data_IF_267703688205
#
_entry.id   IF_267703688205
#
_cell.length_a   1.000
_cell.length_b   1.000
_cell.length_c   1.000
_cell.angle_alpha   90.00
_cell.angle_beta   90.00
_cell.angle_gamma   90.00
#
_symmetry.space_group_name_H-M   'P 1'
#
loop_
_entity.id
_entity.type
_entity.pdbx_description
1 polymer ?
#
# COMPACT_ATOMS: atom_id res chain seq x y z
N UNK A 1 -19.12 -2.11 -39.37
CA UNK A 1 -18.01 -3.27 -38.90
C UNK A 1 -16.51 -2.05 -39.41
N UNK A 2 -15.86 -1.36 -38.10
CA UNK A 2 -14.95 -1.13 -38.51
C UNK A 2 -13.86 -1.56 -37.24
N UNK A 3 -12.71 -2.21 -37.67
CA UNK A 3 -11.63 -2.39 -36.79
C UNK A 3 -10.71 -1.61 -36.84
N UNK A 4 -10.76 -0.80 -36.34
CA UNK A 4 -9.32 -0.06 -36.08
C UNK A 4 -8.05 -0.98 -35.45
N UNK A 5 -7.13 -1.49 -36.06
CA UNK A 5 -6.09 -2.23 -35.85
C UNK A 5 -5.01 -0.97 -35.37
N UNK A 6 -5.01 -0.64 -33.77
CA UNK A 6 -4.13 -0.06 -33.23
C UNK A 6 -3.00 -0.32 -33.27
N UNK A 7 -1.51 0.42 -34.43
CA UNK A 7 -0.25 -0.61 -35.11
C UNK A 7 0.59 -0.40 -33.56
N UNK A 8 0.86 -1.74 -33.75
CA UNK A 8 1.85 -1.85 -32.42
C UNK A 8 3.29 -1.15 -32.60
N UNK A 9 3.25 0.28 -33.02
CA UNK A 9 4.38 0.91 -33.11
C UNK A 9 4.01 2.11 -32.04
N UNK A 10 2.56 2.55 -31.85
CA UNK A 10 2.84 3.69 -30.46
C UNK A 10 3.07 3.04 -29.15
N UNK A 11 3.24 1.41 -28.98
CA UNK A 11 3.33 1.18 -27.89
C UNK A 11 5.02 1.08 -27.41
N UNK A 12 5.77 0.52 -28.50
CA UNK A 12 7.01 0.99 -28.86
C UNK A 12 7.57 2.04 -28.45
N UNK A 13 6.93 3.19 -28.51
CA UNK A 13 7.61 4.32 -28.72
C UNK A 13 7.45 5.14 -26.81
N UNK A 14 6.68 4.39 -26.45
CA UNK A 14 6.46 4.80 -24.94
C UNK A 14 7.54 4.22 -24.32
N UNK A 15 8.03 3.13 -24.18
CA UNK A 15 9.14 2.75 -23.81
C UNK A 15 10.44 3.17 -24.09
N UNK A 16 10.48 4.11 -24.93
CA UNK A 16 11.83 4.93 -25.61
C UNK A 16 11.73 6.25 -24.76
N UNK A 17 10.37 6.65 -24.24
CA UNK A 17 10.33 8.09 -23.89
C UNK A 17 10.41 8.16 -22.33
N UNK A 18 10.56 7.33 -21.42
CA UNK A 18 11.05 6.99 -20.26
C UNK A 18 12.10 6.98 -20.03
N UNK A 19 13.30 6.91 -21.59
CA UNK A 19 15.01 7.01 -21.64
C UNK A 19 15.54 7.81 -21.43
N UNK A 20 14.97 9.34 -21.50
CA UNK A 20 15.74 10.75 -21.80
C UNK A 20 15.40 11.82 -20.92
N UNK A 21 15.52 11.49 -19.60
CA UNK A 21 15.71 12.57 -18.33
C UNK A 21 16.68 12.00 -17.43
N UNK A 22 18.36 12.31 -18.17
CA UNK A 22 19.42 12.74 -17.58
C UNK A 22 20.66 12.74 -18.82
N UNK A 23 20.61 13.81 -19.39
CA UNK A 23 22.06 14.48 -20.46
C UNK A 23 22.71 14.73 -19.43
N UNK A 24 23.60 13.97 -18.77
CA UNK A 24 24.79 14.71 -17.75
C UNK A 24 25.26 13.77 -17.25
N UNK A 25 26.92 13.94 -17.36
CA UNK A 25 28.22 13.61 -17.46
C UNK A 25 28.37 12.13 -17.45
N UNK A 26 29.73 12.19 -18.53
CA UNK A 26 30.89 11.56 -18.55
C UNK A 26 31.91 10.83 -17.60
N UNK A 27 31.81 10.21 -16.53
CA UNK A 27 32.81 9.31 -15.85
C UNK A 27 32.47 8.10 -15.55
N UNK A 28 33.03 7.06 -16.27
CA UNK A 28 32.54 5.78 -16.34
C UNK A 28 32.88 4.89 -14.83
N UNK A 29 32.26 4.51 -14.26
CA UNK A 29 32.98 3.10 -13.05
C UNK A 29 31.66 2.83 -12.07
N UNK A 30 31.18 3.66 -12.13
CA UNK A 30 30.27 3.60 -10.74
C UNK A 30 28.92 3.97 -10.81
N UNK A 31 28.44 4.60 -12.30
CA UNK A 31 27.38 5.26 -12.87
C UNK A 31 26.49 3.89 -12.76
N UNK A 32 26.66 3.24 -13.78
CA UNK A 32 25.90 2.05 -13.96
C UNK A 32 25.38 0.96 -13.32
N UNK A 33 26.29 0.16 -12.32
CA UNK A 33 26.21 -0.58 -11.50
C UNK A 33 25.55 0.21 -10.18
N UNK A 34 25.31 1.35 -10.03
CA UNK A 34 24.16 2.13 -8.87
C UNK A 34 22.47 2.00 -9.68
N UNK A 35 22.47 2.00 -10.95
CA UNK A 35 21.88 2.37 -11.80
C UNK A 35 20.89 0.96 -11.81
N UNK A 36 21.88 -0.11 -12.29
CA UNK A 36 21.80 -1.29 -12.41
C UNK A 36 21.05 -1.80 -10.88
N UNK A 37 21.57 -1.71 -10.02
CA UNK A 37 20.85 -2.04 -8.69
C UNK A 37 19.72 -1.43 -8.16
N UNK A 38 19.44 0.09 -8.94
CA UNK A 38 18.19 0.81 -8.75
C UNK A 38 17.03 0.12 -9.64
N UNK A 39 17.40 -0.35 -10.76
CA UNK A 39 16.42 -1.46 -11.72
C UNK A 39 16.43 -2.90 -11.31
N UNK A 40 17.28 -3.22 -10.54
CA UNK A 40 16.88 -4.67 -10.01
C UNK A 40 16.19 -4.40 -8.84
N UNK A 41 15.59 -3.24 -7.87
CA UNK A 41 15.01 -2.79 -6.54
C UNK A 41 13.96 -2.58 -6.79
N UNK A 42 13.84 -2.35 -8.03
CA UNK A 42 12.48 -1.67 -8.71
C UNK A 42 11.63 -3.00 -9.36
N UNK A 43 12.57 -3.90 -9.61
CA UNK A 43 12.13 -5.13 -10.31
C UNK A 43 11.80 -5.76 -9.23
N UNK A 44 11.96 -6.22 -8.41
CA UNK A 44 11.80 -6.78 -7.12
C UNK A 44 10.72 -6.42 -6.39
N UNK A 45 10.80 -5.21 -5.77
CA UNK A 45 9.43 -4.41 -5.59
C UNK A 45 8.31 -4.91 -6.55
N UNK A 46 7.98 -4.74 -7.56
CA UNK A 46 7.17 -4.85 -8.71
C UNK A 46 6.83 -6.32 -8.54
N UNK A 47 7.69 -7.38 -8.67
CA UNK A 47 7.13 -8.93 -8.47
C UNK A 47 6.77 -8.72 -7.09
N UNK A 48 7.05 -8.47 -6.04
CA UNK A 48 6.45 -8.80 -4.55
C UNK A 48 5.46 -8.16 -4.75
N UNK A 49 5.24 -6.91 -5.07
CA UNK A 49 3.90 -6.55 -5.39
C UNK A 49 2.52 -7.52 -5.76
N UNK A 50 3.10 -7.83 -6.85
CA UNK A 50 2.01 -8.68 -7.90
C UNK A 50 1.83 -10.41 -6.99
N UNK A 51 3.26 -11.14 -6.56
CA UNK A 51 2.98 -11.96 -5.95
C UNK A 51 2.25 -11.95 -4.63
N UNK A 52 2.38 -11.19 -3.71
CA UNK A 52 1.10 -10.53 -2.67
C UNK A 52 0.11 -9.96 -2.91
N UNK A 53 -0.54 -9.80 -4.03
CA UNK A 53 -1.95 -9.19 -4.46
C UNK A 53 -2.61 -10.33 -4.40
N UNK A 54 -3.57 -10.94 -3.55
CA UNK A 54 -4.92 -11.84 -4.31
C UNK A 54 -6.12 -11.34 -3.76
N UNK A 55 -6.94 -11.18 -5.47
CA UNK A 55 -7.90 -10.53 -5.39
C UNK A 55 -8.87 -11.49 -6.62
N UNK A 56 -9.90 -10.72 -6.92
CA UNK A 56 -10.57 -11.36 -8.24
C UNK A 56 -9.56 -11.40 -9.62
N UNK A 57 -8.14 -10.56 -9.86
CA UNK A 57 -7.97 -10.31 -11.63
C UNK A 57 -6.57 -11.42 -11.17
N UNK A 58 -6.48 -12.29 -10.75
CA UNK A 58 -5.72 -12.76 -10.30
C UNK A 58 -5.02 -14.05 -11.91
N UNK A 59 -6.01 -13.60 -12.64
CA UNK A 59 -5.67 -14.55 -14.10
C UNK A 59 -4.24 -13.54 -14.52
N UNK A 60 -4.91 -12.25 -14.54
CA UNK A 60 -4.00 -11.09 -15.25
C UNK A 60 -2.53 -11.31 -14.45
N UNK A 61 -2.48 -11.43 -13.34
CA UNK A 61 -1.10 -11.06 -12.44
C UNK A 61 -0.54 -12.49 -12.78
N UNK A 62 -1.01 -13.84 -13.16
CA UNK A 62 -0.37 -14.68 -13.60
C UNK A 62 0.49 -14.83 -14.90
N UNK A 63 -0.59 -14.01 -16.22
CA UNK A 63 -0.01 -13.52 -17.67
C UNK A 63 1.32 -12.52 -17.26
N UNK A 64 0.84 -11.72 -16.21
CA UNK A 64 2.42 -10.70 -15.68
C UNK A 64 3.48 -11.44 -15.40
N UNK A 65 3.47 -12.43 -14.53
CA UNK A 65 4.48 -12.89 -13.78
C UNK A 65 5.19 -13.75 -14.67
N UNK A 66 4.25 -14.62 -15.75
CA UNK A 66 4.80 -15.71 -16.37
C UNK A 66 5.86 -15.40 -17.29
N UNK A 67 6.17 -14.68 -18.07
CA UNK A 67 7.39 -14.22 -18.49
C UNK A 67 9.00 -14.10 -17.34
N UNK A 68 8.20 -13.33 -15.84
CA UNK A 68 9.46 -12.68 -14.97
C UNK A 68 9.71 -13.16 -13.84
N UNK A 69 8.75 -14.57 -13.52
CA UNK A 69 8.78 -15.42 -12.24
C UNK A 69 7.52 -16.12 -12.70
N UNK A 70 8.22 -16.91 -13.35
CA UNK A 70 7.50 -18.11 -14.06
C UNK A 70 6.80 -19.15 -12.64
N UNK A 71 7.95 -19.94 -12.20
CA UNK A 71 7.38 -20.93 -10.78
C UNK A 71 6.91 -19.89 -10.04
N UNK A 72 6.57 -18.48 -9.52
CA UNK A 72 5.46 -17.75 -8.95
C UNK A 72 4.01 -17.80 -9.29
N UNK A 73 4.22 -17.69 -10.87
CA UNK A 73 3.14 -17.40 -11.35
C UNK A 73 1.97 -18.90 -11.21
N UNK A 74 2.71 -19.93 -11.35
CA UNK A 74 1.78 -21.53 -11.32
C UNK A 74 1.46 -21.86 -9.91
N UNK A 75 2.29 -21.13 -9.09
CA UNK A 75 2.35 -21.14 -7.27
C UNK A 75 0.95 -20.00 -6.80
N UNK A 76 0.94 -19.10 -7.90
CA UNK A 76 0.12 -18.01 -7.34
C UNK A 76 -1.72 -18.63 -7.83
N UNK A 77 -2.32 -18.44 -6.67
CA UNK A 77 -3.16 -19.21 -6.42
C UNK A 77 -4.47 -18.42 -5.62
N UNK A 78 -5.59 -18.64 -5.98
CA UNK A 78 -6.86 -17.57 -5.14
C UNK A 78 -7.52 -18.33 -4.26
N UNK A 79 -7.22 -18.08 -2.91
CA UNK A 79 -7.91 -18.39 -1.46
C UNK A 79 -9.80 -17.78 -1.97
N UNK A 80 -10.71 -18.90 -1.68
CA UNK A 80 -11.53 -18.27 -1.41
C UNK A 80 -12.46 -17.35 -0.62
N UNK A 81 -11.82 -17.53 0.64
CA UNK A 81 -12.25 -16.35 1.48
C UNK A 81 -10.88 -15.32 2.13
N UNK A 82 -10.49 -14.99 1.35
CA UNK A 82 -9.38 -14.33 1.48
C UNK A 82 -8.93 -13.17 0.01
N UNK A 83 -9.45 -12.00 0.07
CA UNK A 83 -8.80 -11.12 -0.42
C UNK A 83 -7.36 -10.34 0.46
N UNK A 84 -6.62 -10.15 -0.38
CA UNK A 84 -4.83 -9.16 0.13
C UNK A 84 -4.90 -8.14 -0.94
N UNK A 85 -4.65 -7.02 -0.43
CA UNK A 85 -3.56 -5.87 -1.21
C UNK A 85 -2.60 -6.11 -0.86
N UNK A 86 -1.83 -5.06 -1.31
CA UNK A 86 -0.31 -4.81 -0.75
C UNK A 86 -0.39 -3.43 -0.61
N UNK A 87 -0.15 -2.65 0.52
CA UNK A 87 0.37 -1.24 1.04
C UNK A 87 1.27 -0.49 0.21
N UNK A 88 2.27 -1.60 1.03
CA UNK A 88 3.63 -0.91 1.16
C UNK A 88 4.51 -2.08 0.29
N UNK A 89 5.32 -1.28 -0.38
CA UNK A 89 6.48 -2.64 -0.77
C UNK A 89 8.29 -1.85 -0.55
N UNK A 90 9.19 -2.18 -0.17
CA UNK A 90 10.76 -1.69 0.01
C UNK A 90 11.70 -2.69 0.00
N UNK A 91 12.13 -2.87 -1.44
CA UNK A 91 13.15 -3.27 -1.18
C UNK A 91 14.58 -3.23 -0.49
N UNK A 92 15.05 -4.25 -0.44
CA UNK A 92 16.38 -3.61 0.95
C UNK A 92 17.74 -3.80 -0.10
N UNK A 93 19.08 -4.10 0.53
CA UNK A 93 20.04 -4.10 -0.28
C UNK A 93 20.43 -4.49 -1.48
N UNK A 94 20.68 -4.63 -2.57
CA UNK A 94 20.78 -5.55 -3.48
C UNK A 94 22.45 -6.47 -3.34
N UNK A 95 22.22 -7.48 -3.32
CA UNK A 95 23.73 -8.84 -3.24
C UNK A 95 23.85 -9.39 -4.35
N UNK A 96 24.87 -9.08 -4.69
CA UNK A 96 25.22 -9.49 -6.25
C UNK A 96 26.03 -10.70 -5.62
N UNK A 97 25.83 -12.02 -6.71
CA UNK A 97 26.18 -13.29 -6.48
C UNK A 97 27.57 -13.62 -7.54
N UNK A 98 27.04 -13.36 -8.49
CA UNK A 98 27.84 -13.27 -10.17
C UNK A 98 27.09 -12.10 -10.84
N UNK A 99 28.08 -12.07 -12.13
CA UNK A 99 28.04 -10.45 -13.37
C UNK A 99 26.29 -10.68 -13.50
N UNK A 100 25.27 -11.74 -13.43
CA UNK A 100 23.99 -11.73 -13.81
C UNK A 100 23.07 -12.09 -12.48
N UNK A 101 23.58 -12.24 -11.54
CA UNK A 101 22.57 -13.23 -9.96
C UNK A 101 22.86 -11.96 -8.90
N UNK A 102 21.39 -11.63 -8.41
CA UNK A 102 21.56 -10.94 -7.52
C UNK A 102 20.31 -11.58 -6.20
N UNK A 103 20.21 -11.24 -5.42
CA UNK A 103 19.52 -11.60 -4.42
C UNK A 103 19.14 -10.14 -3.80
N UNK A 104 17.51 -10.24 -3.67
CA UNK A 104 17.06 -8.58 -2.87
C UNK A 104 15.94 -9.27 -1.85
N UNK A 105 16.18 -9.00 -0.82
CA UNK A 105 15.19 -9.27 0.39
C UNK A 105 14.38 -8.21 0.39
N UNK A 106 12.94 -7.90 -0.29
CA UNK A 106 11.54 -7.18 -0.29
C UNK A 106 11.09 -7.07 1.01
N UNK A 107 10.76 -6.08 1.85
CA UNK A 107 9.71 -6.18 2.98
C UNK A 107 8.76 -5.51 2.23
N UNK A 108 7.40 -6.50 3.08
CA UNK A 108 6.05 -6.17 2.22
C UNK A 108 4.84 -5.69 3.20
N UNK A 109 4.06 -4.83 3.12
CA UNK A 109 2.98 -4.50 4.00
C UNK A 109 1.74 -4.68 3.56
N UNK A 110 0.77 -5.80 3.75
CA UNK A 110 -0.54 -6.05 3.47
C UNK A 110 -1.50 -5.93 4.77
N UNK A 111 -2.50 -5.86 3.82
CA UNK A 111 -4.05 -5.99 4.38
C UNK A 111 -4.93 -7.23 3.63
N UNK A 112 -5.55 -8.23 4.47
CA UNK A 112 -6.30 -9.06 4.11
C UNK A 112 -7.56 -8.80 4.74
N UNK A 113 -8.36 -8.93 4.00
CA UNK A 113 -9.67 -8.94 4.20
C UNK A 113 -10.36 -10.58 3.92
N UNK A 114 -10.83 -10.95 5.63
CA UNK A 114 -10.80 -12.50 5.54
C UNK A 114 -12.79 -12.56 6.06
N UNK A 115 -13.36 -12.95 5.14
CA UNK A 115 -14.53 -13.44 5.45
C UNK A 115 -14.69 -14.33 6.77
N UNK A 116 -15.22 -14.31 8.09
CA UNK A 116 -15.20 -15.21 8.49
C UNK A 116 -16.33 -16.49 8.69
N UNK A 117 -15.46 -17.62 8.51
CA UNK A 117 -16.54 -18.82 8.36
C UNK A 117 -16.35 -18.91 10.21
N UNK A 118 -17.82 -19.04 10.04
CA UNK A 118 -18.68 -19.57 11.67
C UNK A 118 -17.69 -21.17 11.99
N UNK A 119 -16.45 -20.55 12.66
CA UNK A 119 -16.24 -21.55 13.92
C UNK A 119 -17.11 -21.81 14.94
N UNK A 120 -18.14 -23.10 14.59
CA UNK A 120 -19.30 -23.60 15.74
C UNK A 120 -17.76 -23.82 16.54
N UNK A 121 -17.33 -23.57 17.66
CA UNK A 121 -16.81 -24.38 18.90
C UNK A 121 -18.11 -24.17 19.79
N UNK A 122 -18.15 -26.36 20.23
CA UNK A 122 -19.15 -26.31 20.70
C UNK A 122 -19.42 -25.89 22.23
N UNK A 123 -19.77 -25.67 22.81
CA UNK A 123 -19.95 -25.42 24.40
C UNK A 123 -19.37 -23.89 24.70
N UNK A 124 -20.05 -22.77 24.83
CA UNK A 124 -20.02 -21.95 25.72
C UNK A 124 -20.97 -20.75 25.39
N UNK A 125 -22.24 -21.13 26.11
CA UNK A 125 -23.59 -20.10 25.97
C UNK A 125 -22.68 -18.83 26.78
N UNK A 126 -23.20 -17.64 25.66
CA UNK A 126 -24.34 -16.41 25.72
C UNK A 126 -23.54 -15.33 26.79
N UNK A 127 -23.47 -14.10 26.39
CA UNK A 127 -23.96 -12.87 26.42
C UNK A 127 -23.75 -11.96 25.36
N UNK A 128 -24.71 -11.33 25.16
CA UNK A 128 -24.26 -9.93 24.18
C UNK A 128 -24.72 -10.29 22.68
N UNK A 129 -25.74 -10.84 21.89
CA UNK A 129 -26.10 -10.63 20.87
C UNK A 129 -26.82 -9.15 20.91
N UNK A 130 -26.23 -8.23 19.78
CA UNK A 130 -26.69 -7.40 19.43
C UNK A 130 -26.01 -6.95 18.82
N UNK A 131 -25.87 -6.87 17.47
CA UNK A 131 -25.23 -6.30 16.01
C UNK A 131 -23.82 -6.81 15.11
N UNK A 132 -23.70 -7.48 14.07
CA UNK A 132 -23.25 -7.51 13.48
C UNK A 132 -21.95 -9.15 13.67
N UNK A 133 -22.73 -9.96 13.15
CA UNK A 133 -22.18 -11.16 12.27
C UNK A 133 -22.20 -10.69 11.19
N UNK A 134 -21.19 -11.04 10.62
CA UNK A 134 -20.77 -10.69 8.96
C UNK A 134 -20.03 -9.83 8.41
N UNK A 135 -19.49 -8.92 9.33
CA UNK A 135 -18.28 -7.74 8.79
C UNK A 135 -16.85 -8.27 8.62
N UNK A 136 -16.54 -8.07 7.14
CA UNK A 136 -15.09 -8.87 6.89
C UNK A 136 -14.35 -7.91 7.68
N UNK A 137 -13.15 -9.21 8.68
CA UNK A 137 -11.81 -8.34 8.85
C UNK A 137 -10.71 -8.03 8.54
N UNK A 138 -10.24 -7.34 8.62
CA UNK A 138 -8.76 -6.57 7.89
C UNK A 138 -7.73 -6.72 9.19
N UNK A 139 -6.87 -7.57 8.75
CA UNK A 139 -5.85 -7.99 9.39
C UNK A 139 -4.67 -7.71 8.47
N UNK A 140 -3.94 -6.63 9.19
CA UNK A 140 -2.75 -5.84 8.82
C UNK A 140 -1.74 -7.29 9.06
N UNK A 141 -0.71 -7.46 7.56
CA UNK A 141 0.65 -8.42 8.03
C UNK A 141 1.50 -7.83 7.33
N UNK A 142 2.98 -8.09 7.77
CA UNK A 142 4.03 -7.48 7.21
C UNK A 142 5.10 -9.12 6.67
N UNK A 143 5.06 -8.81 5.91
CA UNK A 143 6.18 -9.85 5.07
C UNK A 143 7.75 -9.64 4.62
N UNK A 144 8.64 -10.47 5.05
CA UNK A 144 10.41 -10.58 4.08
C UNK A 144 10.29 -11.36 2.71
N UNK A 145 10.34 -11.28 1.93
CA UNK A 145 9.98 -11.57 0.73
C UNK A 145 11.64 -11.62 -0.05
N UNK A 146 12.27 -12.79 0.01
CA UNK A 146 13.86 -13.07 -0.61
C UNK A 146 13.77 -13.50 -1.90
N UNK A 147 14.19 -12.95 -2.98
CA UNK A 147 14.20 -13.41 -4.21
C UNK A 147 15.30 -12.82 -5.07
N UNK A 148 15.65 -13.99 -5.78
CA UNK A 148 16.87 -14.72 -6.79
C UNK A 148 16.76 -14.05 -8.26
N UNK A 149 17.36 -13.03 -8.33
CA UNK A 149 16.88 -12.51 -9.76
C UNK A 149 18.27 -13.01 -11.06
N UNK A 150 18.01 -12.88 -11.76
CA UNK A 150 18.86 -13.16 -13.20
C UNK A 150 18.96 -12.44 -14.06
N UNK A 151 19.69 -11.52 -14.37
CA UNK A 151 19.64 -10.56 -15.54
C UNK A 151 19.51 -11.41 -16.86
N UNK A 152 18.74 -11.18 -17.72
CA UNK A 152 18.56 -11.85 -19.15
C UNK A 152 18.69 -11.38 -20.17
N UNK A 153 19.93 -10.91 -20.89
CA UNK A 153 20.06 -10.38 -22.21
C UNK A 153 18.68 -10.05 -22.80
N UNK A 154 18.01 -10.70 -22.95
CA UNK A 154 16.50 -10.54 -24.17
C UNK A 154 15.06 -10.61 -23.75
N UNK A 155 15.23 -10.06 -21.51
CA UNK A 155 14.06 -10.17 -21.35
C UNK A 155 14.29 -9.38 -19.99
N UNK A 156 14.98 -8.43 -19.54
CA UNK A 156 15.60 -7.57 -18.55
C UNK A 156 16.06 -8.70 -17.14
N UNK A 157 14.88 -8.74 -16.79
CA UNK A 157 15.00 -9.52 -15.27
C UNK A 157 14.20 -10.26 -14.84
N UNK A 158 14.84 -11.86 -14.52
CA UNK A 158 13.71 -12.90 -14.08
C UNK A 158 14.12 -13.55 -13.00
N UNK A 159 13.04 -13.88 -11.90
CA UNK A 159 13.40 -14.95 -10.61
C UNK A 159 13.49 -16.11 -11.32
N UNK A 160 14.60 -16.61 -10.69
CA UNK A 160 15.13 -17.79 -10.84
C UNK A 160 14.41 -18.79 -10.12
N UNK A 161 13.67 -18.75 -9.08
CA UNK A 161 13.33 -19.96 -8.07
C UNK A 161 11.84 -19.38 -7.66
N UNK A 162 11.61 -20.10 -6.62
CA UNK A 162 10.60 -19.77 -5.12
C UNK A 162 10.80 -18.54 -4.53
N UNK A 163 10.10 -17.26 -4.16
CA UNK A 163 11.09 -16.96 -3.13
C UNK A 163 10.50 -17.37 -1.56
N UNK A 164 11.62 -16.69 -0.81
CA UNK A 164 11.34 -17.48 0.46
C UNK A 164 10.85 -16.14 1.62
N UNK A 165 9.29 -16.79 1.67
CA UNK A 165 8.89 -15.51 2.34
C UNK A 165 8.47 -16.12 4.01
N UNK A 166 8.77 -14.89 4.79
CA UNK A 166 8.40 -15.33 6.29
C UNK A 166 8.07 -13.86 6.68
N UNK A 167 6.63 -14.31 7.21
CA UNK A 167 6.13 -13.45 8.33
C UNK A 167 6.68 -12.98 9.31
N UNK A 168 6.49 -11.43 9.58
CA UNK A 168 7.47 -10.43 10.39
C UNK A 168 6.12 -10.47 11.34
N UNK A 169 6.32 -11.18 12.63
CA UNK A 169 4.92 -10.76 13.47
C UNK A 169 4.93 -8.91 13.46
N UNK A 170 3.65 -8.21 13.48
CA UNK A 170 3.51 -7.32 13.93
C UNK A 170 4.07 -7.19 14.93
N UNK A 171 4.69 -6.58 15.99
CA UNK A 171 4.83 -6.40 17.09
C UNK A 171 4.04 -5.43 17.63
N UNK A 172 2.79 -6.16 18.41
CA UNK A 172 1.89 -5.24 18.90
C UNK A 172 2.54 -4.68 19.46
N UNK A 173 2.83 -2.45 18.83
CA UNK A 173 2.91 -2.20 19.06
C UNK A 173 1.58 -1.48 20.04
N UNK A 174 1.65 -1.75 21.53
CA UNK A 174 1.41 -1.92 22.68
C UNK A 174 1.50 -0.13 23.03
N UNK A 175 1.09 0.89 22.28
CA UNK A 175 1.29 2.07 22.54
C UNK A 175 -0.13 1.99 24.02
N UNK A 176 0.91 2.60 24.98
CA UNK A 176 0.39 2.79 26.01
C UNK A 176 -0.42 3.40 25.83
N UNK A 177 -1.39 3.20 26.30
CA UNK A 177 -3.10 4.03 26.33
C UNK A 177 -2.80 5.39 27.33
N UNK A 178 -1.60 5.84 26.79
CA UNK A 178 -1.30 7.37 28.08
C UNK A 178 -2.72 7.82 27.93
N UNK A 179 -3.28 7.65 29.16
CA UNK A 179 -4.76 8.51 29.51
C UNK A 179 -4.59 10.24 29.19
N UNK A 180 -3.85 10.63 28.44
CA UNK A 180 -3.59 11.92 28.36
C UNK A 180 -3.01 12.58 27.02
N UNK A 181 -3.57 11.99 26.15
CA UNK A 181 -3.19 12.63 24.73
C UNK A 181 -4.49 13.15 24.02
N UNK A 182 -3.83 14.09 24.36
CA UNK A 182 -4.83 15.47 23.24
C UNK A 182 -6.23 15.42 23.84
N UNK A 183 -7.22 16.28 23.49
CA UNK A 183 -8.18 16.48 23.92
C UNK A 183 -8.80 16.48 22.54
N UNK A 184 -9.99 15.56 22.07
CA UNK A 184 -10.14 14.90 21.14
C UNK A 184 -10.75 16.07 20.34
N UNK A 185 -11.21 17.04 20.89
CA UNK A 185 -12.13 18.72 20.43
C UNK A 185 -11.01 19.46 19.55
N UNK A 186 -9.64 19.42 19.58
CA UNK A 186 -8.86 19.87 19.15
C UNK A 186 -8.52 19.27 17.59
N UNK A 187 -8.75 17.88 17.47
CA UNK A 187 -8.36 17.52 16.41
C UNK A 187 -9.42 17.11 15.60
N UNK A 188 -10.83 16.71 15.96
CA UNK A 188 -11.77 16.51 15.28
C UNK A 188 -12.63 17.54 14.41
N UNK A 189 -12.40 19.16 14.97
CA UNK A 189 -12.64 19.78 13.92
C UNK A 189 -11.77 19.96 12.76
N UNK A 190 -10.54 19.64 12.57
CA UNK A 190 -9.49 19.58 11.50
C UNK A 190 -9.62 18.61 10.70
N UNK A 191 -10.12 17.16 11.00
CA UNK A 191 -10.54 16.26 10.43
C UNK A 191 -11.67 16.45 10.01
N UNK A 192 -12.92 16.73 10.20
CA UNK A 192 -13.77 17.76 9.51
C UNK A 192 -13.93 18.61 8.61
N UNK A 193 -13.23 19.49 8.95
CA UNK A 193 -12.77 20.28 7.93
C UNK A 193 -11.92 20.04 6.48
N UNK A 194 -10.98 18.76 6.99
CA UNK A 194 -9.95 18.35 5.67
C UNK A 194 -10.74 17.12 5.29
N UNK A 195 -11.45 16.24 5.75
CA UNK A 195 -11.66 14.62 5.20
C UNK A 195 -12.68 14.65 4.11
N UNK A 196 -13.77 15.59 3.80
CA UNK A 196 -14.35 16.41 3.05
C UNK A 196 -14.08 16.25 1.45
N UNK A 197 -12.69 17.47 1.30
CA UNK A 197 -12.33 17.65 0.29
C UNK A 197 -11.47 16.65 0.07
N UNK A 198 -10.37 15.94 0.81
CA UNK A 198 -9.53 14.97 0.84
C UNK A 198 -9.82 13.64 -0.04
N UNK A 199 -11.44 12.95 0.50
CA UNK A 199 -12.47 11.84 0.42
C UNK A 199 -12.78 12.23 -1.65
N UNK A 200 -13.31 13.09 -1.48
CA UNK A 200 -13.84 13.53 -2.54
C UNK A 200 -13.11 13.97 -4.02
N UNK A 201 -11.47 13.54 -4.00
CA UNK A 201 -10.62 13.29 -4.78
C UNK A 201 -10.37 14.48 -5.69
N UNK A 202 -10.64 15.42 -5.32
CA UNK A 202 -10.66 16.59 -6.33
C UNK A 202 -9.35 17.97 -5.58
N UNK A 203 -9.43 18.83 -5.74
CA UNK A 203 -8.12 20.05 -5.34
C UNK A 203 -8.82 20.42 -4.43
N UNK A 204 -7.24 20.10 -3.17
CA UNK A 204 -7.53 20.04 -1.93
C UNK A 204 -6.63 21.37 -1.88
N UNK A 205 -6.45 22.71 -2.18
CA UNK A 205 -6.07 23.93 -1.83
C UNK A 205 -6.81 24.69 -1.33
N UNK A 206 -7.95 24.13 -1.20
CA UNK A 206 -9.34 25.08 -0.10
C UNK A 206 -9.05 24.76 1.03
N UNK A 207 -7.85 23.51 1.87
CA UNK A 207 -8.21 23.18 2.60
C UNK A 207 -6.42 23.11 3.58
N UNK A 208 -5.63 23.60 1.83
CA UNK A 208 -4.20 23.62 2.63
C UNK A 208 -3.55 24.34 4.09
N UNK A 209 -4.67 25.40 4.40
CA UNK A 209 -4.40 25.68 5.60
C UNK A 209 -3.90 25.28 7.11
N UNK A 210 -4.26 23.77 6.89
CA UNK A 210 -4.68 22.84 7.87
C UNK A 210 -3.11 21.72 7.51
N UNK A 211 -2.41 21.53 7.02
CA UNK A 211 -1.51 21.18 6.34
C UNK A 211 0.06 21.59 6.95
N UNK A 212 1.34 20.82 6.90
CA UNK A 212 2.10 21.27 7.09
C UNK A 212 2.90 21.48 6.03
N UNK A 213 3.95 22.50 5.83
CA UNK A 213 4.60 23.13 4.61
C UNK A 213 5.38 21.59 3.84
N UNK A 214 5.59 20.68 4.36
CA UNK A 214 6.33 19.57 3.95
C UNK A 214 5.09 18.23 3.67
N UNK A 215 3.55 18.67 3.92
CA UNK A 215 2.91 17.64 4.21
C UNK A 215 2.86 16.87 2.78
N UNK A 216 2.46 15.38 2.74
CA UNK A 216 1.75 14.44 1.50
C UNK A 216 0.78 13.95 1.40
N UNK A 217 0.19 14.94 1.18
CA UNK A 217 -1.45 14.66 1.11
C UNK A 217 -2.45 14.32 0.10
N UNK A 218 -2.14 13.02 -0.69
CA UNK A 218 -2.74 12.67 -1.67
C UNK A 218 -4.75 12.51 -1.90
N UNK A 219 -5.10 13.26 -2.10
CA UNK A 219 -6.75 12.97 -2.46
C UNK A 219 -7.22 11.59 -2.41
N UNK A 220 -8.19 11.44 -1.74
CA UNK A 220 -8.65 9.55 -2.61
C UNK A 220 -8.70 9.40 -3.99
N UNK A 221 -8.10 8.73 -4.68
CA UNK A 221 -8.92 8.13 -5.84
C UNK A 221 -10.18 7.74 -6.12
N UNK A 222 -11.20 8.05 -6.62
CA UNK A 222 -12.47 7.71 -6.50
C UNK A 222 -13.90 8.62 -6.32
N UNK A 223 -13.14 9.65 -5.11
CA UNK A 223 -14.62 10.99 -5.46
C UNK A 223 -15.80 10.33 -4.01
N UNK A 224 -15.13 9.55 -3.29
CA UNK A 224 -16.20 9.20 -2.14
C UNK A 224 -16.90 10.95 -1.28
N UNK A 225 -17.88 10.40 -1.06
CA UNK A 225 -18.70 11.29 -0.05
C UNK A 225 -18.46 11.30 1.15
N UNK A 226 -17.82 12.18 1.99
CA UNK A 226 -17.22 12.21 3.33
C UNK A 226 -18.86 12.35 4.17
N UNK A 227 -19.35 10.91 5.06
CA UNK A 227 -20.17 11.12 5.74
C UNK A 227 -20.13 11.81 7.29
N UNK A 228 -19.23 11.17 8.26
CA UNK A 228 -19.18 11.49 9.56
C UNK A 228 -17.52 10.50 10.37
N UNK A 229 -17.18 11.39 11.07
CA UNK A 229 -16.50 10.21 11.96
C UNK A 229 -16.95 9.22 13.17
N UNK A 230 -16.83 8.18 13.16
CA UNK A 230 -17.32 6.95 14.15
C UNK A 230 -16.15 7.38 15.43
N UNK A 231 -15.28 7.19 15.57
CA UNK A 231 -14.15 7.30 16.64
C UNK A 231 -12.78 7.63 15.87
N UNK A 232 -11.94 8.58 16.93
CA UNK A 232 -10.53 8.61 16.60
C UNK A 232 -9.98 8.08 17.79
N UNK A 233 -8.61 7.36 17.77
CA UNK A 233 -7.31 7.14 18.84
C UNK A 233 -6.46 7.87 17.93
N UNK A 234 -5.93 8.60 19.27
CA UNK A 234 -4.66 9.60 19.42
C UNK A 234 -3.77 8.54 19.93
N UNK A 235 -2.38 8.85 19.05
CA UNK A 235 -1.32 8.57 19.81
C UNK A 235 0.23 9.21 19.56
N UNK A 236 0.96 9.59 20.83
CA UNK A 236 1.55 10.22 20.86
C UNK A 236 3.10 9.78 19.96
N UNK A 237 3.23 10.37 19.15
CA UNK A 237 4.46 9.66 18.34
C UNK A 237 6.15 10.01 18.71
N UNK A 238 5.78 11.43 18.94
CA UNK A 238 6.98 12.64 19.33
C UNK A 238 6.77 13.73 20.60
N UNK A 239 7.57 14.33 20.44
CA UNK A 239 7.35 15.71 21.46
C UNK A 239 6.45 16.52 20.86
N UNK A 240 5.93 16.64 19.38
CA UNK A 240 5.05 17.67 19.20
C UNK A 240 4.60 16.88 17.99
N UNK A 241 4.62 15.30 17.76
CA UNK A 241 3.91 14.52 16.43
C UNK A 241 3.18 13.85 17.35
N UNK A 242 1.97 13.50 16.30
CA UNK A 242 1.11 12.54 16.88
C UNK A 242 0.75 11.59 15.56
N UNK A 243 0.24 10.38 15.71
CA UNK A 243 -0.47 9.53 14.89
C UNK A 243 -1.94 9.59 15.41
N UNK A 244 -3.19 9.36 14.96
CA UNK A 244 -4.49 9.30 15.25
C UNK A 244 -5.18 8.82 13.88
N UNK A 245 -5.61 7.59 14.45
CA UNK A 245 -6.51 6.38 14.01
C UNK A 245 -7.73 7.58 13.50
N UNK A 246 -8.68 7.01 12.99
CA UNK A 246 -9.81 7.44 12.81
C UNK A 246 -10.69 6.68 11.94
N UNK A 247 -11.60 6.28 12.32
CA UNK A 247 -12.48 5.47 11.92
C UNK A 247 -13.69 6.49 11.26
N UNK A 248 -14.16 6.14 9.57
CA UNK A 248 -14.94 7.26 9.28
C UNK A 248 -15.87 6.46 8.09
N UNK A 249 -17.20 6.70 7.87
CA UNK A 249 -18.19 6.75 7.18
C UNK A 249 -18.13 7.30 5.71
N UNK A 250 -18.10 6.84 4.73
CA UNK A 250 -18.36 7.36 3.72
C UNK A 250 -19.08 6.75 2.35
N UNK A 251 -19.36 7.40 1.62
CA UNK A 251 -20.45 6.92 0.52
C UNK A 251 -19.28 6.87 -0.80
N UNK A 252 -19.43 5.38 -1.12
CA UNK A 252 -18.92 5.17 -2.38
C UNK A 252 -19.64 6.04 -3.52
N UNK A 253 -19.53 6.29 -4.54
CA UNK A 253 -20.05 7.39 -5.73
C UNK A 253 -20.59 6.58 -6.67
N UNK A 254 -20.10 5.28 -6.88
CA UNK A 254 -20.29 4.47 -7.94
C UNK A 254 -21.58 2.96 -7.30
N UNK A 255 -21.58 2.82 -6.24
CA UNK A 255 -21.86 2.10 -5.76
C UNK A 255 -23.24 2.83 -4.50
N UNK A 256 -23.61 3.47 -4.64
CA UNK A 256 -24.00 4.42 -3.20
C UNK A 256 -24.63 3.80 -2.15
N UNK A 257 -23.74 2.81 -1.76
CA UNK A 257 -23.13 2.23 -0.60
C UNK A 257 -22.65 2.89 1.03
N UNK A 258 -22.93 2.98 1.66
CA UNK A 258 -22.19 3.84 3.04
C UNK A 258 -20.92 2.28 3.42
N UNK A 259 -19.45 2.93 3.07
CA UNK A 259 -18.62 1.88 3.66
C UNK A 259 -17.72 2.88 4.85
N UNK A 260 -17.55 1.45 5.69
CA UNK A 260 -16.63 2.17 6.66
C UNK A 260 -15.19 2.32 6.61
N UNK A 261 -14.24 2.99 6.52
CA UNK A 261 -12.99 2.96 6.35
C UNK A 261 -12.45 3.91 7.90
N UNK A 262 -10.95 2.75 7.98
CA UNK A 262 -9.97 3.61 8.94
C UNK A 262 -8.92 4.55 8.27
N UNK A 263 -8.66 5.57 8.70
CA UNK A 263 -7.71 6.24 7.85
C UNK A 263 -6.48 6.63 8.72
N UNK A 264 -5.54 6.77 8.70
CA UNK A 264 -4.12 6.45 9.37
C UNK A 264 -3.90 8.18 9.05
N UNK A 265 -3.89 9.04 9.92
CA UNK A 265 -2.92 10.53 9.73
C UNK A 265 -1.79 10.88 10.60
N UNK A 266 -0.90 11.49 9.95
CA UNK A 266 -0.05 11.78 11.28
C UNK A 266 -0.28 13.75 11.70
N UNK A 267 0.07 14.18 12.35
CA UNK A 267 -0.22 15.71 12.72
C UNK A 267 1.11 16.10 13.69
N UNK A 268 1.21 17.58 13.31
CA UNK A 268 2.46 17.94 14.07
C UNK A 268 1.53 19.40 14.75
N UNK A 269 1.96 19.79 15.91
CA UNK A 269 1.64 20.60 16.90
C UNK A 269 2.63 21.91 16.67
N UNK A 270 2.36 23.14 16.23
CA UNK A 270 3.22 23.96 16.21
C UNK A 270 2.43 25.30 16.43
N UNK A 271 3.10 26.10 17.50
CA UNK A 271 2.64 27.27 17.88
C UNK A 271 1.59 26.79 18.91
N UNK A 272 0.80 25.73 19.15
CA UNK A 272 -0.49 25.57 20.05
C UNK A 272 -1.58 24.76 19.25
N UNK A 273 -1.07 25.01 17.88
CA UNK A 273 -1.94 24.85 16.93
C UNK A 273 -1.24 23.26 16.31
N UNK A 274 -2.38 22.62 15.63
CA UNK A 274 -2.42 21.21 14.98
C UNK A 274 -2.55 21.47 13.21
N UNK A 275 -1.67 20.48 12.76
CA UNK A 275 -1.62 20.62 11.48
C UNK A 275 -1.12 19.16 10.83
N UNK A 276 -2.20 18.82 9.78
CA UNK A 276 -2.11 17.38 9.38
C UNK A 276 -0.80 17.30 8.15
N UNK A 277 -0.06 15.99 8.50
CA UNK A 277 1.02 15.98 7.65
C UNK A 277 0.73 14.70 6.43
N UNK A 278 0.64 13.69 7.41
CA UNK A 278 0.45 12.53 6.11
C UNK A 278 -1.15 12.00 6.19
N UNK A 279 -2.03 11.49 5.26
CA UNK A 279 -2.84 10.95 5.19
C UNK A 279 -2.63 9.70 4.79
N UNK A 280 -3.53 8.20 4.86
CA UNK A 280 -3.28 7.23 4.28
C UNK A 280 -4.33 6.47 4.74
#
# INVERSE_FOLDING_TARGET
MFTKKISSWAILLLIILGAFGGIGSLVGGNRETEQEYADVKSFAEYIAKLYMTVDSNIVQRKDQLQLIAPSMAELLTKSKDTQQWVQEVKAGKVEQYDSSRYSVSVETWTVALKKVKEEKKEGEVEKTAKDNQDAPTYIQRRYTIDLDIISNSLKGYVVSGLPKIREIPLEKIEVPKNENVLDEQLILPIIEATFPSIFAGGDISNVSNYFTDDATINPFPGGYKFQKVLSTQIFKSGKKDYRVLVFVEVLDPITDVTVGLKVTTDMVENNEKYYLKNVY
#
